data_IF_006661251761
#
_entry.id   IF_006661251761
#
_cell.length_a   1.000
_cell.length_b   1.000
_cell.length_c   1.000
_cell.angle_alpha   90.00
_cell.angle_beta   90.00
_cell.angle_gamma   90.00
#
_symmetry.space_group_name_H-M   'P 1'
#
loop_
_entity.id
_entity.type
_entity.pdbx_description
1 polymer ?
#
# COMPACT_ATOMS: atom_id res chain seq x y z
N UNK A 1 -1.41 22.46 -7.91
CA UNK A 1 -2.31 21.36 -8.27
C UNK A 1 -1.51 19.84 -8.53
N UNK A 2 -1.71 18.89 -8.00
CA UNK A 2 -1.33 17.84 -9.23
C UNK A 2 -2.17 17.90 -10.96
N UNK A 3 -1.37 17.78 -11.77
CA UNK A 3 -1.97 17.89 -12.77
C UNK A 3 -2.85 16.62 -13.31
N UNK A 4 -3.12 15.35 -12.20
CA UNK A 4 -3.82 14.45 -13.02
C UNK A 4 -4.71 14.70 -11.61
N UNK A 5 -6.18 13.96 -12.19
CA UNK A 5 -7.03 13.50 -10.99
C UNK A 5 -6.84 12.28 -10.96
N UNK A 6 -6.96 11.96 -9.35
CA UNK A 6 -6.41 10.00 -9.20
C UNK A 6 -7.99 9.47 -8.54
N UNK A 7 -8.86 10.30 -8.70
CA UNK A 7 -10.11 9.95 -7.91
C UNK A 7 -10.87 8.66 -8.75
N UNK A 8 -10.57 8.30 -10.15
CA UNK A 8 -11.55 7.06 -10.57
C UNK A 8 -9.98 6.45 -11.59
N UNK A 9 -8.81 7.02 -10.94
CA UNK A 9 -7.79 5.99 -11.51
C UNK A 9 -7.81 4.55 -11.45
N UNK A 10 -6.86 3.64 -12.08
CA UNK A 10 -6.95 2.14 -11.64
C UNK A 10 -5.86 2.35 -10.33
N UNK A 11 -6.07 1.19 -9.40
CA UNK A 11 -4.80 1.02 -7.95
C UNK A 11 -4.21 -0.54 -8.07
N UNK A 12 -3.31 -0.53 -8.28
CA UNK A 12 -2.89 -1.98 -7.99
C UNK A 12 -2.76 -1.77 -6.06
N UNK A 13 -2.70 -2.97 -5.59
CA UNK A 13 -2.28 -3.24 -4.50
C UNK A 13 -1.26 -4.19 -4.37
N UNK A 14 -0.01 -4.27 -4.10
CA UNK A 14 1.21 -4.90 -3.71
C UNK A 14 1.33 -5.26 -2.60
N UNK A 15 0.86 -6.37 -1.99
CA UNK A 15 0.83 -7.05 -0.43
C UNK A 15 2.03 -8.07 -0.18
N UNK A 16 2.57 -8.05 1.05
CA UNK A 16 3.80 -8.65 1.04
C UNK A 16 2.76 -9.55 2.68
N UNK A 17 2.21 -10.30 2.70
CA UNK A 17 1.23 -11.67 3.75
C UNK A 17 2.51 -12.16 4.98
N UNK A 18 3.77 -11.78 4.82
CA UNK A 18 4.44 -12.49 5.68
C UNK A 18 5.25 -10.84 6.46
N UNK A 19 5.06 -10.02 5.94
CA UNK A 19 5.42 -8.82 5.98
C UNK A 19 4.54 -8.18 7.10
N UNK A 20 3.15 -8.62 6.65
CA UNK A 20 1.77 -7.45 6.82
C UNK A 20 0.83 -8.91 7.28
N UNK A 21 0.78 -10.20 7.60
CA UNK A 21 -0.14 -10.92 7.73
C UNK A 21 -1.28 -10.48 8.28
N UNK A 22 -3.10 -11.52 7.68
CA UNK A 22 -3.87 -11.20 7.89
C UNK A 22 -3.76 -11.46 9.81
N UNK A 23 -4.97 -9.98 10.36
CA UNK A 23 -5.12 -10.15 11.36
C UNK A 23 -5.93 -11.67 11.98
N UNK A 24 -5.44 -11.96 13.04
CA UNK A 24 -6.17 -13.63 13.95
C UNK A 24 -7.77 -13.00 14.19
N UNK A 25 -7.92 -11.78 14.16
CA UNK A 25 -9.46 -11.58 14.27
C UNK A 25 -10.07 -10.99 12.54
N UNK A 26 -9.62 -11.33 11.78
CA UNK A 26 -10.00 -11.43 10.89
C UNK A 26 -9.95 -12.56 9.71
N UNK A 27 -10.83 -11.98 8.88
CA UNK A 27 -11.08 -13.27 7.47
C UNK A 27 -9.69 -12.70 6.53
N UNK A 28 -9.32 -13.02 5.26
CA UNK A 28 -8.56 -12.53 4.40
C UNK A 28 -9.35 -12.00 3.52
N UNK A 29 -10.79 -11.88 3.43
CA UNK A 29 -11.36 -11.77 2.14
C UNK A 29 -11.97 -10.36 2.83
N UNK A 30 -12.15 -9.97 4.43
CA UNK A 30 -12.59 -8.81 5.13
C UNK A 30 -11.30 -7.34 5.16
N UNK A 31 -10.25 -8.53 4.94
CA UNK A 31 -8.62 -7.54 4.58
C UNK A 31 -8.91 -6.85 3.61
N UNK A 32 -9.43 -7.62 2.52
CA UNK A 32 -9.56 -6.99 1.27
C UNK A 32 -10.35 -5.73 0.98
N UNK A 33 -11.96 -6.35 1.69
CA UNK A 33 -12.80 -5.21 1.68
C UNK A 33 -12.73 -4.10 2.32
N UNK A 34 -11.96 -4.05 3.39
CA UNK A 34 -10.93 -3.23 4.45
C UNK A 34 -10.25 -2.17 3.44
N UNK A 35 -9.18 -2.83 2.77
CA UNK A 35 -8.19 -2.09 2.26
C UNK A 35 -9.08 -1.51 1.09
N UNK A 36 -9.96 -1.83 0.26
CA UNK A 36 -11.27 -1.43 -0.70
C UNK A 36 -11.74 -0.09 -0.30
N UNK A 37 -12.15 -0.41 1.04
CA UNK A 37 -12.84 0.42 1.96
C UNK A 37 -12.11 1.68 2.10
N UNK A 38 -10.98 1.63 2.27
CA UNK A 38 -10.22 2.73 2.83
C UNK A 38 -9.70 3.58 1.61
N UNK A 39 -9.81 2.77 0.58
CA UNK A 39 -9.16 3.30 -0.57
C UNK A 39 -9.83 4.66 -1.41
N UNK A 40 -11.52 3.43 -1.12
CA UNK A 40 -13.01 4.71 -1.51
C UNK A 40 -12.95 5.99 -0.69
N UNK A 41 -12.86 5.56 0.69
CA UNK A 41 -12.79 6.77 1.80
C UNK A 41 -11.92 8.04 0.79
N UNK A 42 -10.50 7.22 0.89
CA UNK A 42 -9.97 8.26 0.50
C UNK A 42 -9.79 9.01 -0.64
N UNK A 43 -10.77 8.80 -1.26
CA UNK A 43 -10.85 9.32 -3.03
C UNK A 43 -10.36 8.59 -3.58
N UNK A 44 -9.88 7.34 -3.77
CA UNK A 44 -9.52 5.88 -4.43
C UNK A 44 -10.56 5.55 -5.47
N UNK A 45 -11.23 6.03 -5.99
CA UNK A 45 -12.93 4.63 -6.29
C UNK A 45 -12.19 4.49 -7.53
N UNK A 46 -11.17 4.37 -8.13
CA UNK A 46 -11.11 2.45 -9.55
C UNK A 46 -10.80 1.87 -8.93
N UNK A 47 -10.84 1.03 -10.11
CA UNK A 47 -11.05 -0.14 -10.12
C UNK A 47 -9.42 -0.47 -9.03
N UNK A 48 -9.92 -1.92 -7.98
CA UNK A 48 -8.42 -1.96 -7.65
C UNK A 48 -8.32 -3.53 -7.90
N UNK A 49 -6.59 -3.36 -7.93
CA UNK A 49 -6.40 -5.06 -8.88
C UNK A 49 -5.23 -5.28 -7.22
N UNK A 50 -5.55 -6.65 -7.00
CA UNK A 50 -4.92 -7.11 -6.00
C UNK A 50 -3.88 -8.13 -6.26
N UNK A 51 -2.22 -7.71 -5.89
CA UNK A 51 -1.21 -8.07 -5.78
C UNK A 51 -0.80 -8.71 -4.87
N UNK A 52 -1.01 -10.36 -4.56
CA UNK A 52 -0.93 -10.68 -3.10
C UNK A 52 0.47 -11.75 -2.93
N UNK A 53 1.12 -11.77 -2.46
CA UNK A 53 2.57 -12.13 -2.24
C UNK A 53 2.95 -13.04 -0.96
N UNK A 54 2.80 -14.74 -1.28
CA UNK A 54 2.70 -15.12 0.22
C UNK A 54 3.53 -16.84 0.26
N UNK A 55 3.80 -16.72 1.27
CA UNK A 55 4.84 -18.10 1.51
C UNK A 55 4.83 -19.12 2.41
N UNK A 56 3.29 -19.35 2.45
CA UNK A 56 2.66 -19.83 3.86
C UNK A 56 1.66 -19.93 4.58
N UNK A 57 1.26 -18.75 4.06
CA UNK A 57 0.04 -18.18 5.22
C UNK A 57 -1.38 -18.89 5.48
N UNK A 58 -1.23 -19.45 6.42
CA UNK A 58 -2.67 -20.29 7.20
C UNK A 58 -3.98 -20.04 6.49
N UNK A 59 -4.24 -18.27 6.69
CA UNK A 59 -5.24 -17.72 6.68
C UNK A 59 -5.52 -18.39 4.85
N UNK A 60 -4.48 -18.71 3.94
CA UNK A 60 -4.53 -18.59 2.56
C UNK A 60 -4.04 -19.60 2.05
N UNK A 61 -3.93 -20.53 2.51
CA UNK A 61 -4.03 -22.43 2.24
C UNK A 61 -5.41 -22.80 1.48
N UNK A 62 -6.30 -22.46 1.66
CA UNK A 62 -7.49 -22.67 1.09
C UNK A 62 -8.61 -21.46 0.15
N UNK A 63 -7.44 -20.75 0.22
CA UNK A 63 -8.29 -19.33 -0.98
C UNK A 63 -7.89 -19.87 -2.32
N UNK A 64 -9.02 -20.12 -3.14
CA UNK A 64 -9.15 -20.69 -4.75
C UNK A 64 -9.63 -19.09 -4.82
N UNK A 65 -8.90 -17.92 -5.55
CA UNK A 65 -9.48 -16.52 -5.75
C UNK A 65 -10.38 -16.64 -5.98
N UNK A 66 -11.94 -15.86 -4.90
CA UNK A 66 -13.24 -16.13 -5.20
C UNK A 66 -13.72 -14.49 -5.81
N UNK A 67 -11.86 -13.45 -6.00
CA UNK A 67 -12.04 -12.29 -5.70
C UNK A 67 -11.74 -11.69 -6.94
N UNK A 68 -12.85 -10.35 -8.00
CA UNK A 68 -12.40 -10.66 -8.94
C UNK A 68 -10.77 -9.34 -9.02
N UNK A 69 -10.42 -9.65 -9.95
CA UNK A 69 -8.77 -9.23 -10.36
C UNK A 69 -7.76 -9.15 -9.13
N UNK A 70 -8.06 -10.64 -8.61
CA UNK A 70 -7.00 -10.65 -7.39
C UNK A 70 -5.83 -11.65 -8.09
N UNK A 71 -4.45 -11.07 -7.99
CA UNK A 71 -3.63 -12.51 -7.87
C UNK A 71 -2.90 -12.72 -6.71
N UNK A 72 -3.31 -13.71 -6.25
CA UNK A 72 -2.16 -15.03 -5.74
C UNK A 72 -0.89 -15.36 -5.99
N UNK A 73 0.26 -14.79 -5.67
CA UNK A 73 1.62 -15.18 -5.95
C UNK A 73 1.99 -16.33 -4.86
N UNK A 74 2.25 -17.43 -5.17
CA UNK A 74 2.66 -18.17 -3.67
C UNK A 74 4.45 -18.90 -3.78
N UNK A 75 5.03 -18.53 -2.33
CA UNK A 75 6.49 -19.30 -3.10
C UNK A 75 6.35 -19.86 -1.85
N UNK A 76 7.62 -21.18 -2.01
CA UNK A 76 7.83 -22.29 -0.53
C UNK A 76 8.00 -21.64 0.49
N UNK A 77 7.66 -21.95 1.63
CA UNK A 77 8.04 -21.81 2.67
C UNK A 77 9.34 -21.81 3.34
N UNK A 78 10.08 -20.55 3.82
CA UNK A 78 11.35 -21.31 4.06
C UNK A 78 12.55 -21.18 3.11
N UNK A 79 11.59 -20.42 1.38
CA UNK A 79 12.21 -20.29 0.78
C UNK A 79 12.97 -18.64 0.36
N UNK A 80 13.89 -18.88 -0.35
CA UNK A 80 14.51 -17.25 -0.51
C UNK A 80 13.97 -16.06 -0.66
N UNK A 81 14.05 -15.31 0.48
CA UNK A 81 13.46 -13.81 0.91
C UNK A 81 13.74 -12.81 -0.85
N UNK A 82 14.69 -13.43 -1.48
CA UNK A 82 15.02 -12.52 -2.44
C UNK A 82 14.15 -12.60 -3.77
N UNK A 83 13.46 -13.56 -4.25
CA UNK A 83 12.66 -14.21 -5.28
C UNK A 83 11.32 -13.10 -4.75
N UNK A 84 10.84 -13.45 -3.71
CA UNK A 84 9.76 -12.64 -3.38
C UNK A 84 10.08 -11.21 -3.61
N UNK A 85 11.04 -10.45 -2.84
CA UNK A 85 11.12 -9.65 -3.15
C UNK A 85 11.50 -8.86 -4.45
N UNK A 86 11.96 -9.87 -5.58
CA UNK A 86 12.24 -10.27 -6.84
C UNK A 86 11.45 -9.81 -7.81
N UNK A 87 9.83 -10.28 -7.13
CA UNK A 87 8.96 -10.71 -7.97
C UNK A 87 7.85 -9.01 -7.65
N UNK A 88 7.75 -8.67 -6.34
CA UNK A 88 7.03 -7.49 -6.08
C UNK A 88 7.56 -6.37 -6.69
N UNK A 89 8.89 -6.22 -6.48
CA UNK A 89 9.60 -5.32 -7.31
C UNK A 89 9.37 -5.42 -9.15
N UNK A 90 9.50 -6.49 -9.74
CA UNK A 90 9.19 -6.78 -11.10
C UNK A 90 7.63 -6.11 -11.43
N UNK A 91 6.52 -6.94 -10.53
CA UNK A 91 5.06 -6.22 -11.14
C UNK A 91 5.24 -5.17 -10.48
N UNK A 92 5.28 -4.49 -9.48
CA UNK A 92 5.42 -2.80 -9.21
C UNK A 92 5.56 -1.92 -10.59
N UNK A 93 7.28 -2.45 -11.32
CA UNK A 93 7.14 -1.87 -12.74
C UNK A 93 6.23 -2.56 -13.69
N UNK A 94 5.72 -3.62 -13.61
CA UNK A 94 5.84 -3.93 -15.12
C UNK A 94 4.18 -3.33 -14.85
N UNK A 95 3.35 -3.14 -13.78
CA UNK A 95 2.45 -2.58 -13.86
C UNK A 95 2.16 -0.96 -14.07
N UNK A 96 3.65 -0.30 -13.87
CA UNK A 96 3.63 1.15 -13.98
C UNK A 96 3.79 1.14 -15.53
N UNK A 97 4.42 0.14 -16.22
CA UNK A 97 4.57 0.38 -17.88
C UNK A 97 3.14 0.25 -18.33
N UNK A 98 2.36 -0.63 -17.99
CA UNK A 98 1.10 -1.09 -18.74
C UNK A 98 -0.18 -0.24 -18.17
N UNK A 99 -0.06 0.51 -17.01
CA UNK A 99 -1.09 1.51 -16.65
C UNK A 99 -0.56 2.94 -16.69
N UNK A 100 -0.10 3.51 -17.36
CA UNK A 100 0.53 4.91 -17.60
C UNK A 100 -0.53 6.21 -16.43
N UNK A 101 0.28 7.22 -16.45
CA UNK A 101 -0.39 8.22 -15.42
C UNK A 101 -1.29 8.71 -15.97
N UNK A 102 -2.72 9.13 -15.14
CA UNK A 102 -2.84 8.44 -13.98
C UNK A 102 -3.30 6.93 -13.48
N UNK A 103 -2.59 6.64 -12.69
CA UNK A 103 -2.87 5.43 -11.44
C UNK A 103 -2.17 5.64 -9.84
N UNK A 104 -2.90 4.54 -9.38
CA UNK A 104 -2.81 4.32 -8.06
C UNK A 104 -1.86 3.47 -7.28
N UNK A 105 -0.55 3.56 -6.52
CA UNK A 105 -0.10 2.35 -6.45
C UNK A 105 -0.28 2.17 -4.93
N UNK A 106 -0.56 1.60 -4.15
CA UNK A 106 -0.28 0.97 -2.91
C UNK A 106 0.67 -0.23 -2.60
N UNK A 107 1.76 -0.09 -1.67
CA UNK A 107 2.83 -1.22 -1.14
C UNK A 107 2.40 -1.30 -0.11
N UNK A 108 2.15 -2.14 0.48
CA UNK A 108 1.75 -3.03 1.56
C UNK A 108 3.21 -3.92 1.85
N UNK A 109 4.07 -3.07 2.99
CA UNK A 109 5.16 -4.03 3.14
C UNK A 109 5.33 -3.77 5.01
N UNK A 110 6.39 -4.51 5.46
CA UNK A 110 6.23 -4.70 6.46
C UNK A 110 7.96 -4.15 6.91
N UNK A 111 8.56 -3.61 5.72
CA UNK A 111 10.03 -3.39 6.31
C UNK A 111 10.63 -2.14 5.18
N UNK A 112 11.12 -1.38 5.24
CA UNK A 112 11.88 -0.60 4.54
C UNK A 112 12.74 -0.93 3.93
N UNK A 113 12.90 -1.33 2.27
CA UNK A 113 14.00 -1.85 1.70
C UNK A 113 14.78 -0.05 0.80
N UNK A 114 15.79 -0.48 0.82
CA UNK A 114 16.42 0.88 0.08
C UNK A 114 16.07 1.08 -1.30
N UNK A 115 16.40 -0.49 -1.92
CA UNK A 115 15.87 -0.60 -3.59
C UNK A 115 14.11 -0.29 -3.67
N UNK A 116 13.30 -0.75 -2.55
CA UNK A 116 11.38 -0.62 -2.85
C UNK A 116 11.69 0.82 -3.05
N UNK A 117 12.21 1.86 -1.90
CA UNK A 117 12.20 2.97 -1.17
C UNK A 117 12.51 3.89 -2.49
N UNK A 118 13.88 3.21 -3.39
CA UNK A 118 13.91 4.16 -4.40
C UNK A 118 12.95 4.00 -5.70
N UNK A 119 12.40 3.00 -6.06
CA UNK A 119 11.26 2.82 -6.74
C UNK A 119 9.94 3.11 -6.60
N UNK A 120 9.78 3.41 -5.26
CA UNK A 120 8.25 3.72 -4.86
C UNK A 120 8.63 5.67 -5.20
N UNK A 121 9.96 5.93 -4.95
CA UNK A 121 10.46 7.55 -5.19
C UNK A 121 10.42 7.95 -6.56
N UNK A 122 11.14 6.62 -7.30
CA UNK A 122 11.20 7.38 -8.79
C UNK A 122 9.97 6.84 -9.24
N UNK A 123 8.76 6.58 -8.86
CA UNK A 123 7.50 6.66 -9.72
C UNK A 123 6.64 7.61 -9.07
N UNK A 124 6.75 8.32 -7.99
CA UNK A 124 6.47 9.45 -7.45
C UNK A 124 6.88 10.85 -7.88
N UNK A 125 8.25 10.70 -8.29
CA UNK A 125 8.95 11.47 -9.59
C UNK A 125 8.52 11.46 -10.87
N UNK A 126 7.66 10.55 -11.40
CA UNK A 126 7.18 10.42 -12.53
C UNK A 126 5.56 10.37 -12.66
N UNK A 127 4.97 11.34 -11.32
CA UNK A 127 3.86 11.37 -11.45
C UNK A 127 2.69 10.53 -11.09
N UNK A 128 3.13 9.35 -10.85
CA UNK A 128 2.16 7.96 -10.04
C UNK A 128 2.02 8.81 -8.44
N UNK A 129 0.21 8.15 -8.27
CA UNK A 129 -0.03 8.89 -7.05
C UNK A 129 0.65 7.27 -6.14
N UNK A 130 1.68 7.47 -5.25
CA UNK A 130 1.82 6.21 -4.44
C UNK A 130 1.27 6.80 -2.72
N UNK A 131 1.15 5.43 -2.47
CA UNK A 131 0.42 5.17 -1.07
C UNK A 131 0.93 4.26 -0.59
N UNK A 132 1.00 4.13 0.82
CA UNK A 132 2.00 3.16 1.42
C UNK A 132 1.02 2.57 2.85
N UNK A 133 1.55 1.57 3.41
CA UNK A 133 1.23 1.18 4.41
C UNK A 133 2.08 0.15 4.89
N UNK A 134 2.80 0.47 6.18
CA UNK A 134 3.85 -0.31 6.78
C UNK A 134 2.99 -0.81 8.03
N UNK A 135 4.14 -1.84 8.22
CA UNK A 135 4.00 -2.19 9.60
C UNK A 135 3.86 -1.26 10.99
N UNK A 136 2.98 -1.62 12.20
CA UNK A 136 2.94 -0.85 13.18
C UNK A 136 4.02 0.00 13.77
N UNK A 137 5.05 -0.94 13.98
CA UNK A 137 6.39 -0.69 14.56
C UNK A 137 7.25 0.63 14.07
N UNK A 138 6.85 0.61 12.61
CA UNK A 138 7.51 2.08 11.55
C UNK A 138 6.24 3.31 11.58
N UNK A 139 5.15 2.96 12.17
CA UNK A 139 4.39 4.05 11.89
C UNK A 139 4.46 5.10 13.10
N UNK A 140 5.62 5.05 13.69
CA UNK A 140 5.75 5.93 14.44
C UNK A 140 6.24 7.44 14.37
N UNK A 141 6.13 8.36 15.25
CA UNK A 141 6.54 9.56 15.30
C UNK A 141 7.42 10.05 15.78
N UNK A 142 8.71 11.03 15.42
CA UNK A 142 9.26 11.46 16.32
C UNK A 142 8.87 12.20 17.42
N UNK A 143 9.31 12.25 18.54
CA UNK A 143 8.70 13.00 20.14
C UNK A 143 8.57 14.17 19.36
N UNK A 144 8.98 15.24 18.77
CA UNK A 144 8.41 16.41 18.48
C UNK A 144 8.11 16.90 16.93
N UNK A 145 8.30 15.55 16.01
CA UNK A 145 7.93 15.80 14.98
C UNK A 145 6.13 15.67 14.12
N UNK A 146 6.54 16.53 13.29
CA UNK A 146 4.91 16.31 12.32
C UNK A 146 5.01 15.67 11.62
N UNK A 147 6.14 14.68 10.96
CA UNK A 147 5.85 13.38 10.16
C UNK A 147 6.29 12.05 10.52
N UNK A 148 5.34 11.63 10.10
CA UNK A 148 6.22 9.92 10.49
C UNK A 148 7.33 9.68 9.96
N UNK A 149 7.80 8.99 10.62
CA UNK A 149 9.49 8.50 10.37
C UNK A 149 9.80 8.49 9.01
N UNK A 150 8.84 7.34 8.85
CA UNK A 150 8.80 6.90 7.18
C UNK A 150 8.51 7.76 6.17
N UNK A 151 7.92 8.53 6.29
CA UNK A 151 7.99 9.69 5.31
C UNK A 151 9.49 9.95 5.28
N UNK A 152 10.65 10.15 5.69
CA UNK A 152 11.85 10.41 5.43
C UNK A 152 12.52 10.07 4.29
N UNK A 153 12.12 8.66 4.36
CA UNK A 153 12.42 8.05 3.22
C UNK A 153 11.43 7.94 1.83
N UNK A 154 10.14 8.34 1.96
CA UNK A 154 9.26 8.04 0.70
C UNK A 154 9.00 9.83 0.75
N UNK A 155 9.58 10.12 0.10
CA UNK A 155 9.75 11.73 -0.02
C UNK A 155 8.23 12.46 -0.79
N UNK A 156 7.46 11.07 -1.74
CA UNK A 156 6.46 11.68 -2.53
C UNK A 156 4.71 10.84 -2.32
N UNK A 157 5.45 9.71 -0.99
CA UNK A 157 4.26 8.79 -0.84
C UNK A 157 2.68 10.69 -0.36
N UNK A 158 1.16 9.99 -0.63
CA UNK A 158 0.79 10.81 -0.84
C UNK A 158 -0.21 10.71 0.89
N UNK A 159 -0.05 9.10 0.69
CA UNK A 159 -1.09 8.99 1.89
C UNK A 159 -0.01 7.82 2.97
N UNK A 160 -0.34 7.14 3.97
CA UNK A 160 0.16 6.69 4.72
C UNK A 160 -0.71 5.67 5.47
N UNK A 161 -0.60 4.11 5.96
CA UNK A 161 -1.27 3.91 6.68
C UNK A 161 -0.35 2.97 7.77
N UNK A 162 -1.04 2.58 9.10
CA UNK A 162 -0.34 1.75 9.51
C UNK A 162 -1.13 0.05 8.99
N UNK A 163 -0.67 -1.27 9.25
CA UNK A 163 -0.83 -2.20 9.02
C UNK A 163 -1.89 -2.64 9.88
N UNK A 164 -2.40 -2.09 11.17
CA UNK A 164 -3.40 -2.28 11.96
C UNK A 164 -4.87 -1.29 11.65
N UNK A 165 -4.07 -0.42 11.04
CA UNK A 165 -5.74 0.76 10.18
C UNK A 165 -5.62 -0.12 9.34
N UNK A 166 -5.41 -0.26 8.46
CA UNK A 166 -5.56 -0.80 6.92
C UNK A 166 -6.25 -1.68 6.60
N UNK A 167 -6.07 -2.84 7.57
CA UNK A 167 -6.40 -3.87 7.96
C UNK A 167 -8.06 -4.08 8.39
N UNK A 168 -8.04 -3.25 9.18
CA UNK A 168 -9.62 -2.84 10.09
C UNK A 168 -10.20 -2.30 9.91
N UNK A 169 -9.81 -1.29 8.48
CA UNK A 169 -10.77 -0.12 7.46
C UNK A 169 -10.37 0.76 7.94
N UNK A 170 -9.45 1.29 8.60
CA UNK A 170 -9.18 2.98 9.38
C UNK A 170 -8.63 3.89 8.60
N UNK A 171 -9.04 5.42 8.58
CA UNK A 171 -8.23 6.28 7.46
C UNK A 171 -6.68 6.04 7.91
N UNK A 172 -5.50 6.48 7.22
CA UNK A 172 -4.34 6.55 7.39
C UNK A 172 -3.97 7.88 8.20
N UNK A 173 -3.34 7.52 8.93
CA UNK A 173 -2.27 8.32 10.32
C UNK A 173 -1.93 9.18 9.47
N UNK A 174 -1.22 9.49 7.93
CA UNK A 174 -0.92 10.39 7.42
C UNK A 174 -1.34 10.72 6.24
N UNK A 175 -1.72 11.86 5.60
CA UNK A 175 -1.69 12.46 4.26
C UNK A 175 -1.29 13.43 3.78
N UNK A 176 -0.67 13.76 3.10
CA UNK A 176 0.60 14.99 2.86
C UNK A 176 -0.58 16.35 2.60
N UNK A 177 -1.64 16.08 1.43
CA UNK A 177 -2.71 16.94 1.51
C UNK A 177 -3.84 17.17 2.04
N UNK A 178 -4.26 16.48 3.22
CA UNK A 178 -5.10 16.82 4.01
C UNK A 178 -4.70 17.86 5.13
N UNK A 179 -3.20 18.01 5.26
CA UNK A 179 -2.23 19.08 7.09
C UNK A 179 -2.80 20.53 6.10
N UNK A 180 -2.71 20.58 4.68
CA UNK A 180 -3.42 22.17 4.25
C UNK A 180 -4.76 22.19 4.53
N UNK A 181 -5.41 21.68 4.53
CA UNK A 181 -6.88 21.97 5.08
C UNK A 181 -7.59 22.53 6.65
N UNK A 182 -6.48 21.91 7.28
CA UNK A 182 -6.66 22.59 9.16
C UNK A 182 -6.28 23.76 9.18
N UNK A 183 -5.61 24.19 8.99
CA UNK A 183 -5.02 25.84 8.66
C UNK A 183 -6.01 26.57 8.46
N UNK A 184 -7.44 26.35 7.87
CA UNK A 184 -8.40 27.17 7.42
C UNK A 184 -9.56 27.69 8.07
N UNK A 185 -9.90 27.51 9.45
CA UNK A 185 -10.71 27.90 10.06
C UNK A 185 -10.48 27.87 11.94
N UNK A 186 -10.24 29.22 11.93
CA UNK A 186 -10.26 29.87 13.26
C UNK A 186 -10.37 31.47 12.82
N UNK A 187 -11.41 31.77 12.70
CA UNK A 187 -12.08 33.52 12.61
C UNK A 187 -13.34 33.21 13.32
#
# INVERSE_FOLDING_TARGET
MAPYNFVDAPTAVFWDTNCCAVPADLHFIDVLHNIKRCLYESSYNGIVKYMVYDSGSPSLIDENPPVENMVITRFPEGGDPFEKFKKIFVDIMEWSIDRPVPANILYISGETNPHMTGLINKLGMDCYNTLLCVRDSLAAFPTNGRLPLVTRDFHFVRSVWSWCELSHGRPPFFNRFSDKLREGRCS
#
